data_IF_001880746406
#
_entry.id   IF_001880746406
#
_cell.length_a   1.000
_cell.length_b   1.000
_cell.length_c   1.000
_cell.angle_alpha   90.00
_cell.angle_beta   90.00
_cell.angle_gamma   90.00
#
_symmetry.space_group_name_H-M   'P 1'
#
loop_
_entity.id
_entity.type
_entity.pdbx_description
1 polymer ?
#
# COMPACT_ATOMS: atom_id res chain seq x y z
N UNK A 1 10.55 -5.15 42.67
CA UNK A 1 10.70 -5.90 41.33
C UNK A 1 9.64 -5.22 40.00
N UNK A 2 10.55 -4.80 38.92
CA UNK A 2 9.81 -4.35 37.75
C UNK A 2 8.50 -5.54 37.10
N UNK A 3 7.69 -4.97 37.18
CA UNK A 3 6.95 -5.87 36.53
C UNK A 3 6.40 -6.32 35.21
N UNK A 4 6.44 -7.71 35.58
CA UNK A 4 6.74 -9.03 34.42
C UNK A 4 6.00 -8.43 32.69
N UNK A 5 5.50 -7.37 32.73
CA UNK A 5 4.43 -6.72 31.74
C UNK A 5 5.28 -5.48 31.24
N UNK A 6 6.16 -5.02 32.20
CA UNK A 6 7.26 -3.73 31.74
C UNK A 6 8.29 -4.24 31.16
N UNK A 7 8.69 -5.51 31.53
CA UNK A 7 10.06 -6.07 31.17
C UNK A 7 9.55 -6.72 29.33
N UNK A 8 8.33 -7.07 29.41
CA UNK A 8 8.02 -7.58 27.65
C UNK A 8 7.64 -6.19 27.15
N UNK A 9 6.78 -5.21 27.54
CA UNK A 9 6.85 -3.75 26.78
C UNK A 9 8.27 -3.32 26.17
N UNK A 10 8.94 -3.33 27.84
CA UNK A 10 10.59 -2.42 26.49
C UNK A 10 11.05 -3.28 25.93
N UNK A 11 11.46 -5.03 26.20
CA UNK A 11 11.85 -5.61 25.34
C UNK A 11 11.34 -5.70 23.24
N UNK A 12 9.65 -5.80 23.52
CA UNK A 12 9.59 -5.69 22.17
C UNK A 12 9.49 -4.24 21.57
N UNK A 13 9.72 -3.10 22.43
CA UNK A 13 10.14 -1.69 22.13
C UNK A 13 11.27 -1.47 21.32
N UNK A 14 12.57 -2.23 21.84
CA UNK A 14 14.17 -2.50 21.33
C UNK A 14 13.84 -3.17 19.93
N UNK A 15 13.38 -3.83 20.02
CA UNK A 15 13.01 -5.73 18.67
C UNK A 15 12.37 -4.08 17.90
N UNK A 16 11.36 -3.77 17.64
CA UNK A 16 10.37 -2.74 16.69
C UNK A 16 11.40 -1.61 16.78
N UNK A 17 12.47 -0.54 16.87
CA UNK A 17 13.76 0.31 16.92
C UNK A 17 14.74 -0.63 15.87
N UNK A 18 15.28 -1.85 16.32
CA UNK A 18 16.27 -2.46 15.61
C UNK A 18 15.59 -2.21 14.25
N UNK A 19 14.73 -3.48 13.61
CA UNK A 19 13.63 -3.70 12.74
C UNK A 19 13.40 -2.13 11.83
N UNK A 20 13.38 -1.52 12.62
CA UNK A 20 13.30 0.08 11.90
C UNK A 20 14.32 0.92 11.12
N UNK A 21 15.45 0.27 12.01
CA UNK A 21 16.72 0.84 11.55
C UNK A 21 17.17 0.12 10.35
N UNK A 22 17.27 -1.13 10.56
CA UNK A 22 18.05 -1.95 9.46
C UNK A 22 16.96 -1.90 8.06
N UNK A 23 15.58 -1.72 7.97
CA UNK A 23 14.74 -0.81 6.93
C UNK A 23 14.72 0.29 6.35
N UNK A 24 15.74 0.89 7.02
CA UNK A 24 15.34 2.65 6.31
C UNK A 24 15.50 2.12 4.44
N UNK A 25 14.74 2.96 3.72
CA UNK A 25 14.68 2.19 2.57
C UNK A 25 16.20 3.07 1.65
N UNK A 26 16.76 2.59 0.81
CA UNK A 26 17.46 2.66 0.40
C UNK A 26 16.85 3.91 -1.34
N UNK A 27 17.58 4.45 -1.14
CA UNK A 27 17.09 5.92 -1.72
C UNK A 27 16.96 5.85 -3.46
N UNK A 28 16.56 4.67 -3.67
CA UNK A 28 16.07 4.29 -5.24
C UNK A 28 15.31 5.47 -5.82
N UNK A 29 15.54 6.02 -7.02
CA UNK A 29 14.97 7.33 -7.77
C UNK A 29 14.33 6.37 -8.72
N UNK A 30 13.31 7.30 -9.37
CA UNK A 30 12.39 6.37 -10.42
C UNK A 30 12.89 5.85 -11.64
N UNK A 31 13.06 4.62 -12.10
CA UNK A 31 13.43 4.26 -13.17
C UNK A 31 12.50 4.23 -14.27
N UNK A 32 11.69 5.42 -14.48
CA UNK A 32 10.76 5.83 -15.16
C UNK A 32 11.29 6.10 -17.09
N UNK A 33 11.01 5.02 -17.70
CA UNK A 33 11.52 5.53 -19.33
C UNK A 33 11.42 7.31 -20.16
N UNK A 34 10.28 7.58 -19.04
CA UNK A 34 9.59 9.17 -20.02
C UNK A 34 9.42 9.20 -19.12
N UNK A 35 10.71 10.46 -18.92
CA UNK A 35 10.50 11.35 -17.62
C UNK A 35 9.30 12.68 -17.51
N UNK A 36 8.91 12.92 -19.07
CA UNK A 36 7.73 13.93 -19.06
C UNK A 36 6.65 13.61 -18.69
N UNK A 37 6.32 12.67 -19.22
CA UNK A 37 5.00 11.36 -18.61
C UNK A 37 4.86 11.01 -17.19
N UNK A 38 6.24 11.59 -16.60
CA UNK A 38 6.38 10.96 -15.35
C UNK A 38 4.91 11.51 -14.13
N UNK A 39 4.12 11.08 -13.61
CA UNK A 39 3.22 11.95 -12.65
C UNK A 39 3.48 12.14 -11.46
N UNK A 40 5.25 11.84 -11.08
CA UNK A 40 6.00 12.07 -10.01
C UNK A 40 7.20 13.35 -10.57
N UNK A 41 7.10 13.68 -11.54
CA UNK A 41 7.66 14.51 -12.55
C UNK A 41 9.14 14.63 -12.25
N UNK A 42 9.65 13.01 -12.46
CA UNK A 42 11.00 12.51 -12.04
C UNK A 42 11.43 12.92 -10.47
N UNK A 43 10.45 12.79 -9.96
CA UNK A 43 11.01 12.84 -7.84
C UNK A 43 11.05 11.17 -7.84
N UNK A 44 11.30 11.32 -6.49
CA UNK A 44 12.43 9.44 -5.80
C UNK A 44 10.65 8.62 -5.73
N UNK A 45 11.08 7.45 -5.92
CA UNK A 45 9.87 6.43 -5.41
C UNK A 45 9.41 6.49 -4.28
N UNK A 46 8.79 7.41 -4.11
CA UNK A 46 8.01 8.12 -2.78
C UNK A 46 6.63 7.14 -2.49
N UNK A 47 6.92 6.38 -1.37
CA UNK A 47 5.74 5.38 -0.92
C UNK A 47 5.18 6.44 0.52
N UNK A 48 3.76 5.39 0.35
CA UNK A 48 3.07 6.41 1.35
C UNK A 48 2.38 7.73 1.28
N UNK A 49 1.78 7.98 -0.13
CA UNK A 49 1.28 8.79 -0.75
C UNK A 49 -0.01 8.95 -0.81
N UNK A 50 -1.12 10.29 -0.72
CA UNK A 50 -2.09 10.34 -0.84
C UNK A 50 -1.97 11.28 -2.47
N UNK A 51 -2.76 10.66 -3.69
CA UNK A 51 -2.60 11.29 -4.72
C UNK A 51 -4.07 11.57 -4.99
N UNK A 52 -4.28 12.76 -6.35
CA UNK A 52 -5.77 12.47 -7.00
C UNK A 52 -5.54 12.63 -8.89
N UNK A 53 -6.62 11.79 -8.83
CA UNK A 53 -6.28 12.14 -9.96
C UNK A 53 -7.80 12.91 -10.63
N UNK A 54 -7.82 13.41 -11.72
CA UNK A 54 -8.37 14.64 -12.14
C UNK A 54 -8.71 14.27 -13.94
N UNK A 55 -10.11 13.87 -14.11
CA UNK A 55 -10.58 13.96 -15.15
C UNK A 55 -11.18 14.57 -15.28
N UNK A 56 -10.94 15.84 -16.61
CA UNK A 56 -11.24 16.92 -17.30
C UNK A 56 -11.57 16.43 -18.52
N UNK A 57 -13.28 16.19 -18.58
CA UNK A 57 -14.11 16.40 -19.86
C UNK A 57 -15.19 17.51 -19.83
N UNK A 58 -15.40 17.96 -21.15
CA UNK A 58 -15.64 19.26 -21.53
C UNK A 58 -16.33 19.86 -20.66
N UNK A 59 -17.09 19.15 -19.77
CA UNK A 59 -18.26 19.74 -18.02
C UNK A 59 -17.86 19.04 -16.64
N UNK A 60 -17.07 18.44 -16.58
CA UNK A 60 -16.80 17.65 -15.24
C UNK A 60 -15.70 17.43 -14.64
N UNK A 61 -15.91 17.87 -13.53
CA UNK A 61 -14.27 17.42 -12.34
C UNK A 61 -14.90 16.35 -11.51
N UNK A 62 -13.64 15.12 -11.43
CA UNK A 62 -14.17 13.89 -10.97
C UNK A 62 -12.14 13.56 -10.30
N UNK A 63 -12.32 12.87 -8.87
CA UNK A 63 -11.49 12.53 -7.89
C UNK A 63 -11.48 11.43 -7.81
N UNK A 64 -10.21 10.69 -7.14
CA UNK A 64 -9.91 9.07 -6.91
C UNK A 64 -8.49 9.19 -5.80
N UNK A 65 -8.25 8.19 -5.15
CA UNK A 65 -7.53 8.55 -3.74
C UNK A 65 -6.83 7.51 -3.20
N UNK A 66 -5.19 6.61 -4.04
CA UNK A 66 -4.94 5.71 -2.84
C UNK A 66 -3.23 5.75 -3.02
N UNK A 67 -2.78 4.57 -2.83
CA UNK A 67 -1.01 4.54 -2.70
C UNK A 67 -0.67 4.28 -4.14
N UNK A 68 0.42 5.09 -4.48
CA UNK A 68 0.73 5.84 -5.89
C UNK A 68 1.07 4.67 -7.32
N UNK A 69 2.83 4.51 -7.04
CA UNK A 69 3.41 3.52 -7.59
C UNK A 69 2.83 2.13 -8.22
N UNK A 70 2.31 1.22 -7.56
CA UNK A 70 1.96 -0.24 -7.17
C UNK A 70 0.39 0.46 -8.35
N UNK A 71 -0.91 1.20 -7.95
CA UNK A 71 -2.21 1.49 -8.84
C UNK A 71 -1.29 1.90 -9.75
N UNK A 72 -0.49 2.96 -10.12
CA UNK A 72 -0.24 3.88 -11.40
C UNK A 72 -0.44 3.19 -12.35
N UNK A 73 0.46 1.92 -12.45
CA UNK A 73 0.92 0.67 -13.18
C UNK A 73 -0.05 -0.19 -13.36
N UNK A 74 -1.30 -0.74 -12.35
CA UNK A 74 -2.85 -0.97 -12.42
C UNK A 74 -3.64 -0.61 -13.60
N UNK A 75 -3.76 0.97 -13.22
CA UNK A 75 -4.26 1.87 -13.64
C UNK A 75 -4.06 2.14 -15.32
N UNK A 76 -2.61 2.53 -15.40
CA UNK A 76 -2.15 2.08 -16.98
C UNK A 76 -2.71 1.03 -17.80
N UNK A 77 -2.33 0.18 -17.35
CA UNK A 77 -2.74 -1.43 -17.40
C UNK A 77 -4.37 -1.22 -17.58
N UNK A 78 -5.54 -1.08 -16.79
CA UNK A 78 -6.51 -0.89 -16.40
C UNK A 78 -7.08 -0.18 -17.97
N UNK A 79 -6.94 1.32 -18.26
CA UNK A 79 -6.83 1.88 -19.31
C UNK A 79 -7.06 1.60 -20.24
N UNK A 80 -5.90 0.85 -20.42
CA UNK A 80 -5.39 0.17 -22.15
C UNK A 80 -5.85 -1.03 -22.56
N UNK A 81 -6.50 -2.52 -21.25
CA UNK A 81 -6.79 -3.44 -21.71
C UNK A 81 -8.16 -3.80 -21.38
N UNK A 82 -9.24 -4.00 -21.80
CA UNK A 82 -10.63 -4.12 -22.15
C UNK A 82 -11.22 -4.75 -20.37
N UNK A 83 -10.52 -6.17 -20.60
CA UNK A 83 -10.78 -7.37 -19.70
C UNK A 83 -10.73 -6.60 -18.26
N UNK A 84 -9.50 -5.02 -17.87
CA UNK A 84 -9.58 -4.65 -16.89
C UNK A 84 -10.53 -3.71 -16.63
N UNK A 85 -11.41 -3.06 -17.80
CA UNK A 85 -12.09 -1.69 -17.59
C UNK A 85 -12.95 -1.97 -16.29
N UNK A 86 -13.69 -3.11 -15.67
CA UNK A 86 -14.27 -2.67 -14.31
C UNK A 86 -12.83 -3.10 -13.11
N UNK A 87 -11.80 -2.90 -13.17
CA UNK A 87 -10.98 -3.42 -11.79
C UNK A 87 -10.92 -2.07 -11.43
N UNK A 88 -11.44 -0.39 -11.14
CA UNK A 88 -11.57 0.39 -10.86
C UNK A 88 -12.45 1.58 -10.79
N UNK A 89 -13.31 2.13 -10.17
CA UNK A 89 -13.90 3.23 -10.61
C UNK A 89 -13.52 3.82 -11.32
N UNK A 90 -12.22 4.47 -11.32
CA UNK A 90 -11.66 5.69 -12.26
C UNK A 90 -11.51 4.82 -13.80
N UNK A 91 -11.23 3.12 -13.97
CA UNK A 91 -10.79 3.07 -15.21
C UNK A 91 -12.45 2.94 -15.75
N UNK A 92 -13.76 2.58 -14.96
CA UNK A 92 -14.56 1.74 -15.45
C UNK A 92 -15.25 3.70 -16.07
N UNK A 93 -15.30 4.80 -15.45
CA UNK A 93 -15.15 6.09 -15.71
C UNK A 93 -14.64 6.26 -16.97
N UNK A 94 -13.54 5.76 -17.53
CA UNK A 94 -12.72 6.32 -18.35
C UNK A 94 -12.98 5.68 -19.77
N UNK A 95 -13.41 4.04 -19.31
CA UNK A 95 -14.27 3.42 -20.49
C UNK A 95 -15.26 3.83 -20.77
N UNK A 96 -16.41 4.32 -19.91
CA UNK A 96 -17.27 4.79 -20.59
C UNK A 96 -17.33 6.20 -21.19
N UNK A 97 -16.42 6.95 -20.70
CA UNK A 97 -16.34 8.43 -22.14
C UNK A 97 -15.71 7.56 -23.21
N UNK A 98 -14.53 6.94 -23.80
CA UNK A 98 -13.85 5.82 -24.81
C UNK A 98 -15.89 5.47 -26.05
N UNK A 99 -16.78 4.82 -25.22
CA UNK A 99 -17.48 4.32 -25.54
C UNK A 99 -18.52 5.30 -25.97
N UNK A 100 -18.18 6.73 -25.48
CA UNK A 100 -19.33 7.39 -25.91
C UNK A 100 -18.46 8.58 -26.75
N UNK A 101 -16.91 8.25 -26.91
CA UNK A 101 -16.33 8.67 -27.61
C UNK A 101 -16.08 10.32 -27.68
N UNK A 102 -15.64 11.06 -26.38
CA UNK A 102 -15.38 11.96 -25.67
C UNK A 102 -14.13 11.97 -25.02
N UNK A 103 -13.58 12.64 -25.55
CA UNK A 103 -12.75 13.17 -25.50
C UNK A 103 -12.34 14.05 -23.86
N UNK A 104 -11.07 13.20 -23.45
CA UNK A 104 -10.72 13.65 -22.35
C UNK A 104 -9.52 13.88 -21.94
N UNK A 105 -9.10 14.56 -20.87
CA UNK A 105 -7.68 15.05 -20.22
C UNK A 105 -7.62 14.73 -18.59
N UNK A 106 -6.10 13.72 -18.61
CA UNK A 106 -6.04 13.17 -17.39
C UNK A 106 -4.89 14.05 -16.46
N UNK A 107 -5.01 14.72 -15.52
CA UNK A 107 -3.98 15.15 -14.74
C UNK A 107 -4.06 14.48 -13.45
N UNK A 108 -2.70 14.45 -12.83
CA UNK A 108 -2.34 13.24 -11.69
C UNK A 108 -1.75 14.75 -10.35
N UNK A 109 -1.60 14.38 -9.32
CA UNK A 109 -1.15 15.73 -8.56
C UNK A 109 -1.06 14.66 -7.15
N UNK A 110 -0.04 15.07 -6.56
CA UNK A 110 0.00 14.28 -4.75
C UNK A 110 -0.14 15.37 -4.02
N UNK A 111 -1.68 15.00 -3.36
CA UNK A 111 -1.87 15.64 -2.01
C UNK A 111 -1.04 15.53 -0.79
N UNK A 112 -0.61 14.96 -0.59
CA UNK A 112 -0.48 14.56 0.94
C UNK A 112 1.14 13.74 0.40
N UNK A 113 2.34 13.59 1.40
CA UNK A 113 2.94 13.12 1.76
C UNK A 113 3.02 12.13 2.99
N UNK A 114 2.73 10.86 3.28
CA UNK A 114 2.44 10.55 4.78
C UNK A 114 3.64 9.59 5.31
N UNK A 115 3.87 9.33 6.73
CA UNK A 115 4.64 8.31 7.23
C UNK A 115 4.01 6.77 6.77
N UNK A 116 4.89 5.43 6.62
CA UNK A 116 4.03 4.42 6.61
C UNK A 116 3.37 3.98 7.94
N UNK A 117 2.48 2.98 8.11
CA UNK A 117 1.91 2.41 9.32
C UNK A 117 3.07 1.70 10.41
N UNK A 118 3.06 2.33 11.47
CA UNK A 118 3.90 1.55 12.44
C UNK A 118 3.00 0.44 12.89
N UNK A 119 3.64 -0.52 13.43
CA UNK A 119 2.63 -1.87 13.50
C UNK A 119 2.81 -1.10 15.23
N UNK A 120 1.88 -2.07 16.10
CA UNK A 120 1.32 -1.20 17.35
C UNK A 120 0.57 0.33 18.29
N UNK A 121 0.83 0.98 16.57
CA UNK A 121 -0.44 2.21 16.82
C UNK A 121 -2.05 1.54 15.94
N UNK A 122 -2.74 2.47 16.85
CA UNK A 122 -3.89 2.57 16.78
C UNK A 122 -4.61 3.57 15.30
N UNK A 123 -3.45 3.68 14.91
CA UNK A 123 -3.94 4.69 13.71
C UNK A 123 -3.28 4.71 12.92
N UNK A 124 -3.70 4.70 11.45
CA UNK A 124 -2.94 4.70 10.06
C UNK A 124 -2.66 5.90 9.62
N UNK A 125 -1.62 7.14 9.39
CA UNK A 125 -1.63 8.18 8.53
C UNK A 125 -1.90 8.30 7.83
N UNK A 126 -1.55 7.20 6.44
CA UNK A 126 -1.87 6.99 5.51
C UNK A 126 -3.44 7.20 5.04
N UNK A 127 -3.88 6.13 5.98
CA UNK A 127 -5.77 5.69 5.53
C UNK A 127 -6.49 6.79 6.36
N UNK A 128 -5.99 7.23 6.88
CA UNK A 128 -6.24 8.87 7.54
C UNK A 128 -6.72 9.75 6.55
N UNK A 129 -5.46 10.24 6.14
CA UNK A 129 -5.26 11.50 5.29
C UNK A 129 -6.05 10.89 4.04
N UNK A 130 -6.36 9.57 3.43
CA UNK A 130 -7.07 9.32 2.54
C UNK A 130 -8.45 9.43 2.68
N UNK A 131 -8.98 8.93 3.66
CA UNK A 131 -10.26 9.22 4.12
C UNK A 131 -10.29 10.86 4.38
N UNK A 132 -10.06 11.45 4.64
CA UNK A 132 -10.08 13.39 4.54
C UNK A 132 -10.12 13.66 3.14
N UNK A 133 -9.61 13.12 2.64
CA UNK A 133 -9.07 13.59 1.10
C UNK A 133 -10.63 13.26 0.62
N UNK A 134 -11.31 11.80 0.43
CA UNK A 134 -12.19 11.40 0.53
C UNK A 134 -13.54 12.33 1.04
N UNK A 135 -13.86 12.69 2.36
CA UNK A 135 -14.36 13.19 3.01
C UNK A 135 -14.74 15.26 2.39
N UNK A 136 -13.60 15.25 2.18
CA UNK A 136 -13.68 17.14 1.79
C UNK A 136 -13.92 17.20 0.67
N UNK A 137 -13.98 16.31 -0.23
CA UNK A 137 -14.41 16.75 -1.51
C UNK A 137 -15.72 15.96 -2.48
N UNK A 138 -16.23 16.82 -2.46
CA UNK A 138 -18.01 16.48 -3.25
C UNK A 138 -17.83 15.87 -4.50
N UNK A 139 -18.53 15.04 -4.73
CA UNK A 139 -18.02 14.25 -6.56
C UNK A 139 -16.97 13.74 -6.82
N UNK A 140 -16.78 12.98 -6.04
CA UNK A 140 -15.44 11.79 -6.06
C UNK A 140 -16.03 10.82 -6.09
N UNK A 141 -15.49 9.77 -7.52
CA UNK A 141 -16.08 8.56 -7.86
C UNK A 141 -15.59 7.59 -6.72
N UNK A 142 -14.76 7.69 -5.78
CA UNK A 142 -14.25 6.92 -4.55
C UNK A 142 -16.07 7.08 -4.16
N UNK A 143 -16.51 5.41 -3.58
CA UNK A 143 -17.76 5.20 -3.18
C UNK A 143 -16.97 5.22 -1.39
N UNK A 144 -18.34 6.35 -0.94
CA UNK A 144 -18.09 6.98 0.62
C UNK A 144 -18.03 5.51 1.37
N UNK A 145 -18.73 4.32 1.09
CA UNK A 145 -18.75 3.11 1.81
C UNK A 145 -17.09 3.06 2.10
N UNK A 146 -15.82 2.85 1.39
CA UNK A 146 -14.72 2.82 1.49
C UNK A 146 -14.15 3.96 2.68
N UNK A 147 -14.87 4.56 3.53
CA UNK A 147 -14.27 5.11 4.50
C UNK A 147 -14.29 4.30 5.64
N UNK A 148 -15.41 3.37 5.70
CA UNK A 148 -15.32 2.54 6.53
C UNK A 148 -14.62 1.25 6.46
N UNK A 149 -14.24 1.08 5.87
CA UNK A 149 -12.86 -0.03 5.65
C UNK A 149 -11.97 -0.14 6.18
N UNK A 150 -11.63 -1.23 6.81
CA UNK A 150 -10.39 -1.82 7.24
C UNK A 150 -9.27 -1.66 7.24
N UNK A 151 -8.34 -0.94 7.73
CA UNK A 151 -6.75 -0.48 7.05
C UNK A 151 -5.87 -1.47 6.63
N UNK A 152 -6.24 -2.01 5.31
CA UNK A 152 -5.44 -2.91 4.57
C UNK A 152 -3.69 -2.85 4.59
N UNK A 153 -3.32 -1.56 5.48
CA UNK A 153 -1.82 -1.41 6.16
C UNK A 153 -1.53 -2.03 7.69
N UNK A 154 -2.43 -2.05 8.34
CA UNK A 154 -2.54 -2.43 9.66
C UNK A 154 -2.87 -4.17 9.55
N UNK A 155 -3.85 -4.75 8.54
CA UNK A 155 -3.47 -6.49 8.22
C UNK A 155 -2.50 -6.90 7.68
N UNK A 156 -2.01 -6.40 7.21
CA UNK A 156 -0.77 -6.91 6.47
C UNK A 156 0.28 -7.43 8.48
N UNK A 157 0.29 -6.71 9.05
CA UNK A 157 1.04 -6.98 10.47
C UNK A 157 0.15 -7.82 11.60
N UNK A 158 -0.78 -8.42 10.85
CA UNK A 158 -1.97 -9.09 12.16
C UNK A 158 -1.29 -10.58 12.16
N UNK A 159 -1.11 -11.34 13.79
CA UNK A 159 -0.45 -12.89 13.30
C UNK A 159 -1.29 -13.54 12.39
N UNK A 160 -2.58 -13.19 12.56
CA UNK A 160 -3.52 -14.20 11.61
C UNK A 160 -2.66 -14.41 9.53
N UNK A 161 -1.93 -13.38 9.71
CA UNK A 161 -1.65 -12.95 8.13
C UNK A 161 0.32 -13.49 8.06
N UNK A 162 0.92 -13.81 9.22
CA UNK A 162 1.67 -14.83 9.49
C UNK A 162 2.17 -15.96 8.83
N UNK A 163 2.47 -16.31 7.28
CA UNK A 163 2.52 -17.43 7.09
C UNK A 163 3.21 -18.50 8.22
N UNK A 164 3.15 -19.34 8.34
CA UNK A 164 3.83 -20.22 9.26
C UNK A 164 4.95 -20.56 9.21
N UNK A 165 6.14 -19.91 10.15
CA UNK A 165 7.56 -20.22 9.70
C UNK A 165 7.56 -21.70 9.28
N UNK A 166 8.52 -22.03 8.46
CA UNK A 166 8.49 -22.95 7.87
C UNK A 166 9.46 -24.12 9.32
N UNK A 167 8.92 -25.24 9.28
CA UNK A 167 9.09 -26.23 10.56
C UNK A 167 10.49 -26.04 10.60
N UNK A 168 11.15 -25.80 11.39
CA UNK A 168 12.48 -26.32 12.14
C UNK A 168 12.65 -28.09 12.35
N UNK A 169 13.38 -28.61 11.31
CA UNK A 169 13.32 -29.86 12.19
C UNK A 169 14.34 -30.16 12.66
N UNK A 170 13.54 -30.82 13.93
CA UNK A 170 14.61 -30.96 14.82
C UNK A 170 14.98 -32.56 14.55
N UNK A 171 16.32 -32.85 13.98
CA UNK A 171 16.83 -33.92 14.27
C UNK A 171 17.06 -34.04 15.44
N UNK A 172 16.24 -34.19 16.73
CA UNK A 172 17.33 -35.09 17.98
C UNK A 172 16.79 -36.71 17.62
N UNK A 173 17.58 -37.55 17.27
CA UNK A 173 17.85 -38.89 17.32
C UNK A 173 18.62 -39.12 18.37
N UNK A 174 18.14 -40.45 19.24
CA UNK A 174 19.02 -40.31 19.96
C UNK A 174 20.32 -41.23 19.68
N UNK A 175 21.37 -41.64 19.96
CA UNK A 175 22.29 -42.53 20.43
C UNK A 175 21.90 -43.63 21.06
N UNK A 176 21.70 -44.53 19.51
CA UNK A 176 21.65 -45.90 20.11
C UNK A 176 23.05 -46.96 19.99
N UNK A 177 23.52 -47.01 21.22
CA UNK A 177 24.63 -47.97 21.27
C UNK A 177 24.30 -49.68 20.94
N UNK A 178 24.87 -50.43 19.72
CA UNK A 178 24.63 -51.69 20.31
C UNK A 178 25.82 -52.42 19.94
N UNK A 179 26.43 -53.23 20.57
CA UNK A 179 28.07 -53.92 20.66
C UNK A 179 27.67 -55.43 19.81
N UNK A 180 28.97 -55.74 19.89
CA UNK A 180 29.40 -57.14 19.57
C UNK A 180 28.78 -58.46 18.69
N UNK A 181 29.50 -58.90 18.59
CA UNK A 181 29.48 -60.38 17.51
C UNK A 181 29.35 -60.56 16.32
N UNK A 182 30.90 -60.36 15.32
CA UNK A 182 31.64 -61.80 15.42
C UNK A 182 32.64 -61.57 14.82
#
# INVERSE_FOLDING_TARGET
>A
MPNVNLKIQNHNKKLLEQHRNEKAPTETTCNCRQKENCPLKGHRLTKCIVYKATVTETKTNKQETYTFKTRYNEHKSSFKLEHKKASTSLSEHIWALKDKNIDYKKERQILKKTRPYTPGKKTCPLCLEEKLAILRKRGSLNVRKEIFSHCAHRRKFLLSNASQPATLVNTDQPANADQSAI
#
